data_IF_443761704338
#
_entry.id   IF_443761704338
#
_cell.length_a   1.000
_cell.length_b   1.000
_cell.length_c   1.000
_cell.angle_alpha   90.00
_cell.angle_beta   90.00
_cell.angle_gamma   90.00
#
_symmetry.space_group_name_H-M   'P 1'
#
loop_
_entity.id
_entity.type
_entity.pdbx_description
1 polymer ?
#
# COMPACT_ATOMS: atom_id res chain seq x y z
N UNK A 1 22.29 43.36 -4.92
CA UNK A 1 21.06 43.10 -5.69
C UNK A 1 21.39 41.80 -6.69
N UNK A 2 21.25 40.63 -6.68
CA UNK A 2 21.18 39.59 -7.99
C UNK A 2 21.79 38.57 -7.65
N UNK A 3 22.54 37.36 -6.70
CA UNK A 3 22.79 36.34 -6.85
C UNK A 3 22.14 34.96 -5.86
N UNK A 4 21.15 35.55 -5.17
CA UNK A 4 20.53 34.71 -4.08
C UNK A 4 19.47 34.22 -4.33
N UNK A 5 18.75 34.64 -5.26
CA UNK A 5 17.75 34.13 -5.56
C UNK A 5 17.23 33.12 -6.49
N UNK A 6 18.39 32.66 -7.63
CA UNK A 6 18.59 31.37 -8.28
C UNK A 6 19.37 30.33 -7.91
N UNK A 7 19.29 30.54 -6.11
CA UNK A 7 19.63 28.94 -5.27
C UNK A 7 18.80 28.56 -4.65
N UNK A 8 17.44 29.26 -4.27
CA UNK A 8 16.19 28.76 -3.88
C UNK A 8 15.93 27.95 -4.81
N UNK A 9 15.18 26.51 -4.25
CA UNK A 9 14.32 25.70 -4.86
C UNK A 9 15.12 25.07 -5.69
N UNK A 10 16.66 24.86 -6.31
CA UNK A 10 17.43 24.52 -7.40
C UNK A 10 17.56 22.94 -7.08
N UNK A 11 17.72 22.40 -5.71
CA UNK A 11 17.20 20.79 -5.48
C UNK A 11 16.24 20.21 -5.71
N UNK A 12 14.87 21.20 -5.26
CA UNK A 12 13.67 20.76 -5.95
C UNK A 12 13.18 20.67 -7.23
N UNK A 13 14.03 21.61 -8.01
CA UNK A 13 13.81 21.98 -9.63
C UNK A 13 14.73 20.32 -10.23
N UNK A 14 15.68 20.08 -9.78
CA UNK A 14 16.43 19.02 -10.18
C UNK A 14 15.27 17.64 -9.95
N UNK A 15 15.33 17.20 -8.78
CA UNK A 15 14.54 16.14 -7.95
C UNK A 15 13.14 16.15 -8.65
N UNK A 16 12.42 17.40 -9.51
CA UNK A 16 11.43 17.39 -10.52
C UNK A 16 11.54 16.91 -11.89
N UNK A 17 12.69 16.80 -12.71
CA UNK A 17 13.29 17.19 -13.75
C UNK A 17 13.26 15.24 -13.62
N UNK A 18 14.16 15.07 -12.63
CA UNK A 18 14.57 13.44 -12.40
C UNK A 18 13.02 12.78 -12.29
N UNK A 19 12.08 13.30 -11.46
CA UNK A 19 11.01 12.65 -11.55
C UNK A 19 10.32 12.38 -13.03
N UNK A 20 10.24 14.01 -13.64
CA UNK A 20 9.21 14.13 -14.77
C UNK A 20 10.05 13.19 -16.18
N UNK A 21 11.08 13.25 -15.73
CA UNK A 21 12.12 12.28 -16.60
C UNK A 21 11.52 10.26 -16.67
N UNK A 22 11.82 10.08 -15.06
CA UNK A 22 11.04 9.13 -14.97
C UNK A 22 9.52 8.57 -15.30
N UNK A 23 9.00 9.59 -15.02
CA UNK A 23 7.24 9.63 -15.27
C UNK A 23 7.56 9.31 -16.65
N UNK A 24 7.78 10.18 -17.75
CA UNK A 24 8.67 9.66 -18.69
C UNK A 24 8.66 8.57 -19.61
N UNK A 25 9.81 7.85 -18.90
CA UNK A 25 10.46 6.80 -19.21
C UNK A 25 9.24 5.75 -18.95
N UNK A 26 8.73 5.79 -17.80
CA UNK A 26 7.52 4.78 -17.31
C UNK A 26 6.70 5.03 -18.24
N UNK A 27 6.16 6.15 -18.83
CA UNK A 27 4.72 6.38 -19.39
C UNK A 27 5.58 6.35 -21.09
N UNK A 28 6.47 5.98 -21.59
CA UNK A 28 6.82 6.33 -23.00
C UNK A 28 5.76 5.60 -24.05
N UNK A 29 5.29 4.83 -23.89
CA UNK A 29 4.16 3.88 -24.78
C UNK A 29 2.76 4.82 -24.63
N UNK A 30 2.33 5.18 -25.81
CA UNK A 30 1.30 5.82 -26.08
C UNK A 30 0.13 5.30 -25.41
N UNK A 31 0.08 3.78 -25.29
CA UNK A 31 -0.75 2.85 -24.85
C UNK A 31 -0.14 2.72 -23.29
N UNK A 32 0.62 3.43 -22.75
CA UNK A 32 0.76 2.90 -21.16
C UNK A 32 0.07 4.31 -20.38
N UNK A 33 0.50 5.76 -21.37
CA UNK A 33 -0.34 6.98 -20.69
C UNK A 33 -2.13 7.25 -20.83
N UNK A 34 -2.38 6.01 -22.01
CA UNK A 34 -4.11 6.20 -22.30
C UNK A 34 -4.36 5.26 -21.07
N UNK A 35 -3.84 4.00 -20.61
CA UNK A 35 -4.42 3.33 -19.95
C UNK A 35 -4.40 3.99 -18.26
N UNK A 36 -2.74 4.72 -18.42
CA UNK A 36 -3.00 5.72 -16.57
C UNK A 36 -3.94 6.82 -16.71
N UNK A 37 -3.96 7.37 -17.85
CA UNK A 37 -5.33 8.61 -17.98
C UNK A 37 -6.77 8.11 -17.60
N UNK A 38 -6.82 6.88 -18.29
CA UNK A 38 -8.53 6.12 -18.23
C UNK A 38 -8.38 5.24 -16.93
N UNK A 39 -7.57 4.75 -15.91
CA UNK A 39 -7.25 4.19 -14.55
C UNK A 39 -7.95 5.76 -13.63
N UNK A 40 -6.77 7.16 -13.98
CA UNK A 40 -7.16 7.74 -12.90
C UNK A 40 -8.14 8.36 -13.10
N UNK A 41 -9.20 8.27 -14.22
CA UNK A 41 -10.89 8.95 -14.25
C UNK A 41 -11.56 8.17 -13.93
N UNK A 42 -11.43 6.67 -13.86
CA UNK A 42 -12.26 5.35 -13.48
C UNK A 42 -12.33 5.20 -11.40
N UNK A 43 -10.53 5.69 -11.19
CA UNK A 43 -10.51 5.99 -9.65
C UNK A 43 -11.17 7.16 -9.28
N UNK A 44 -11.13 8.48 -9.57
CA UNK A 44 -11.94 9.58 -9.49
C UNK A 44 -13.43 9.47 -9.69
N UNK A 45 -14.22 8.83 -10.72
CA UNK A 45 -15.03 8.65 -10.30
C UNK A 45 -15.94 7.31 -9.53
N UNK A 46 -15.08 6.76 -8.83
CA UNK A 46 -15.90 6.09 -8.39
C UNK A 46 -15.54 6.36 -6.62
N UNK A 47 -14.07 7.13 -6.80
CA UNK A 47 -13.96 8.11 -5.20
C UNK A 47 -15.44 9.09 -5.37
N UNK A 48 -15.82 9.72 -6.29
CA UNK A 48 -16.67 10.47 -6.16
C UNK A 48 -18.41 10.14 -6.04
N UNK A 49 -18.60 8.97 -6.89
CA UNK A 49 -19.90 7.96 -6.38
C UNK A 49 -20.20 7.47 -5.15
N UNK A 50 -18.54 7.05 -4.32
CA UNK A 50 -19.01 6.47 -3.47
C UNK A 50 -19.30 7.47 -2.53
N UNK A 51 -18.38 9.03 -2.04
CA UNK A 51 -18.59 9.75 -1.36
C UNK A 51 -19.93 10.64 -2.02
N UNK A 52 -21.22 10.53 -2.95
CA UNK A 52 -22.42 11.13 -3.20
C UNK A 52 -23.10 10.45 -2.27
N UNK A 53 -23.14 9.10 -2.23
CA UNK A 53 -23.99 8.35 -1.44
C UNK A 53 -24.04 7.90 0.24
N UNK A 54 -23.08 8.70 0.95
CA UNK A 54 -22.51 8.67 1.99
C UNK A 54 -23.12 9.73 2.73
N UNK A 55 -23.51 9.31 4.27
CA UNK A 55 -23.60 10.85 4.99
C UNK A 55 -22.21 11.98 5.24
N UNK A 56 -22.42 12.95 5.57
CA UNK A 56 -21.25 13.86 5.62
C UNK A 56 -20.19 12.90 6.51
N UNK A 57 -20.84 12.80 7.77
CA UNK A 57 -19.91 11.83 9.05
C UNK A 57 -19.06 10.73 8.78
N UNK A 58 -19.79 9.80 7.65
CA UNK A 58 -19.13 8.86 7.03
C UNK A 58 -17.90 9.10 6.35
N UNK A 59 -18.33 10.35 5.31
CA UNK A 59 -17.85 10.56 4.43
C UNK A 59 -16.11 12.07 5.48
N UNK A 60 -16.10 12.35 6.39
CA UNK A 60 -15.52 13.04 7.37
C UNK A 60 -14.59 12.04 7.90
N UNK A 61 -15.08 10.64 8.58
CA UNK A 61 -13.96 10.54 9.21
C UNK A 61 -13.19 9.57 8.04
N UNK A 62 -13.75 8.84 7.08
CA UNK A 62 -12.99 8.62 5.40
C UNK A 62 -11.68 9.37 5.18
N UNK A 63 -11.98 10.80 4.88
CA UNK A 63 -11.35 11.54 4.49
C UNK A 63 -10.26 11.99 5.61
N UNK A 64 -10.65 12.15 7.10
CA UNK A 64 -9.57 12.08 8.01
C UNK A 64 -8.86 10.90 7.77
N UNK A 65 -8.86 10.01 8.00
CA UNK A 65 -8.02 8.81 7.57
C UNK A 65 -7.48 8.99 6.88
N UNK A 66 -8.38 8.94 5.26
CA UNK A 66 -7.36 8.75 4.20
C UNK A 66 -6.61 10.28 4.02
N UNK A 67 -7.07 11.23 4.66
CA UNK A 67 -5.91 12.49 4.67
C UNK A 67 -4.47 12.09 5.57
N UNK A 68 -4.87 11.62 6.81
CA UNK A 68 -3.79 11.39 7.48
C UNK A 68 -2.80 10.60 7.50
N UNK A 69 -3.12 9.18 6.77
CA UNK A 69 -2.31 7.93 6.29
C UNK A 69 -1.65 8.47 5.06
N UNK A 70 -2.10 9.62 4.00
CA UNK A 70 -1.28 10.61 3.07
C UNK A 70 -0.42 11.01 3.61
N UNK A 71 -0.30 12.33 4.23
CA UNK A 71 0.36 12.70 5.19
C UNK A 71 1.45 11.90 5.57
N UNK A 72 1.33 11.24 6.86
CA UNK A 72 2.84 10.25 7.36
C UNK A 72 3.25 9.95 5.87
N UNK A 73 2.74 8.93 5.02
CA UNK A 73 3.12 8.44 3.80
C UNK A 73 4.38 9.66 2.77
N UNK A 74 3.70 10.59 2.87
CA UNK A 74 4.46 11.16 2.02
C UNK A 74 5.62 12.42 3.05
N UNK A 75 4.91 12.74 4.21
CA UNK A 75 6.27 12.80 5.01
C UNK A 75 7.71 11.69 5.54
N UNK A 76 6.79 10.61 5.32
CA UNK A 76 8.15 9.71 5.26
C UNK A 76 8.65 10.02 4.10
N UNK A 77 8.13 9.64 2.95
CA UNK A 77 9.07 9.68 1.44
C UNK A 77 9.63 11.07 1.23
N UNK A 78 9.25 12.11 1.85
CA UNK A 78 9.86 13.47 1.70
C UNK A 78 10.98 13.32 2.79
N UNK A 79 11.01 12.61 3.89
CA UNK A 79 12.70 12.75 4.89
C UNK A 79 13.55 11.37 3.89
N UNK A 80 12.80 10.17 3.62
CA UNK A 80 13.51 9.17 3.18
C UNK A 80 14.32 9.90 2.05
N UNK A 81 13.87 10.70 0.95
CA UNK A 81 14.04 11.11 -0.54
C UNK A 81 15.24 12.37 -0.11
N UNK A 82 15.13 13.31 1.05
CA UNK A 82 15.90 14.35 1.68
C UNK A 82 16.93 13.34 2.12
N UNK A 83 17.04 12.61 3.17
CA UNK A 83 18.39 11.72 3.41
C UNK A 83 19.20 11.15 2.20
N UNK A 84 18.20 10.15 1.31
CA UNK A 84 18.94 9.64 0.50
C UNK A 84 20.15 10.76 -0.80
N UNK A 85 19.22 11.93 -0.56
CA UNK A 85 20.16 13.12 -1.45
C UNK A 85 21.44 13.09 -0.89
N UNK A 86 21.15 13.47 0.48
CA UNK A 86 22.24 13.66 1.48
C UNK A 86 23.38 12.86 1.70
N UNK A 87 22.45 11.65 1.27
CA UNK A 87 24.15 10.01 1.88
C UNK A 87 24.79 9.96 0.37
N UNK A 88 23.70 9.64 -0.84
CA UNK A 88 24.27 8.83 -1.85
C UNK A 88 23.69 9.80 -2.93
N UNK A 89 23.30 11.02 -3.18
CA UNK A 89 22.33 11.47 -4.18
C UNK A 89 23.43 12.16 -4.95
N UNK A 90 23.66 12.75 -6.11
CA UNK A 90 24.56 13.62 -6.96
C UNK A 90 24.18 15.40 -6.48
N UNK A 91 23.20 15.67 -5.34
CA UNK A 91 22.91 16.61 -4.43
C UNK A 91 22.81 17.03 -3.09
N UNK A 92 23.81 16.07 -2.89
CA UNK A 92 24.35 16.04 -0.89
C UNK A 92 24.80 17.47 -0.73
N UNK A 93 25.59 18.06 -1.52
CA UNK A 93 25.84 19.85 -1.03
C UNK A 93 24.38 20.62 -0.72
N UNK A 94 23.82 20.13 -1.43
CA UNK A 94 22.88 21.19 -1.76
C UNK A 94 21.70 20.59 -0.67
N UNK A 95 21.67 19.08 -0.49
CA UNK A 95 20.59 18.40 1.01
C UNK A 95 21.06 18.57 2.01
N UNK A 96 22.42 18.98 2.40
CA UNK A 96 23.02 19.17 3.46
C UNK A 96 22.61 20.75 4.39
N UNK A 97 21.81 21.41 3.21
CA UNK A 97 21.81 22.79 3.67
C UNK A 97 20.27 23.16 4.47
N UNK A 98 19.99 23.31 5.88
CA UNK A 98 19.23 23.39 6.69
C UNK A 98 17.77 24.02 5.44
N UNK A 99 18.41 25.58 5.02
CA UNK A 99 16.75 26.54 4.33
C UNK A 99 17.04 25.60 3.28
N UNK A 100 18.13 24.77 2.79
CA UNK A 100 17.26 24.19 1.06
C UNK A 100 16.35 22.71 1.50
N UNK A 101 16.56 21.98 2.69
CA UNK A 101 15.87 20.98 2.89
C UNK A 101 14.38 21.66 3.16
N UNK A 102 14.56 22.55 4.04
CA UNK A 102 13.16 23.17 4.28
C UNK A 102 12.29 23.47 3.10
N UNK A 103 12.64 24.36 2.36
CA UNK A 103 12.32 24.97 0.92
C UNK A 103 12.14 23.21 0.70
N UNK A 104 12.59 22.72 0.30
CA UNK A 104 12.33 21.31 -0.25
C UNK A 104 11.14 20.29 0.03
N UNK A 105 11.13 20.35 1.58
CA UNK A 105 9.88 19.90 2.11
C UNK A 105 8.47 20.83 2.44
N UNK A 106 8.66 22.06 1.95
CA UNK A 106 7.48 23.04 2.11
C UNK A 106 6.98 22.60 0.86
N UNK A 107 8.07 22.79 -0.47
CA UNK A 107 7.67 22.40 -2.23
C UNK A 107 6.78 20.86 -2.30
N UNK A 108 7.56 20.06 -1.54
CA UNK A 108 7.07 18.92 -2.20
C UNK A 108 5.82 18.84 -1.37
N UNK A 109 5.34 19.43 0.35
CA UNK A 109 3.79 18.84 0.84
C UNK A 109 3.37 19.87 -0.07
N UNK A 110 3.61 21.09 -0.15
CA UNK A 110 2.39 21.84 -1.40
C UNK A 110 2.40 21.13 -2.33
N UNK A 111 3.14 20.39 -3.02
CA UNK A 111 2.54 19.26 -4.26
C UNK A 111 1.04 18.19 -3.71
N UNK A 112 1.85 17.81 -2.78
CA UNK A 112 0.79 16.53 -1.43
C UNK A 112 -0.52 17.37 -1.67
N UNK A 113 -0.49 18.55 -0.76
CA UNK A 113 -1.76 19.24 -0.28
C UNK A 113 -2.08 19.31 -2.08
N UNK A 114 -2.29 19.98 -2.86
CA UNK A 114 -2.66 20.27 -4.16
C UNK A 114 -3.09 19.45 -4.70
N UNK A 115 -2.16 17.88 -4.43
CA UNK A 115 -3.10 16.98 -5.66
C UNK A 115 -4.45 16.29 -4.63
N UNK A 116 -4.16 16.04 -3.28
CA UNK A 116 -5.29 15.56 -2.41
C UNK A 116 -6.54 16.81 -2.69
N UNK A 117 -6.18 18.37 -2.17
CA UNK A 117 -7.52 19.36 -2.36
C UNK A 117 -7.71 18.91 -3.90
N UNK A 118 -7.16 18.44 -5.05
CA UNK A 118 -7.98 17.98 -6.08
C UNK A 118 -8.45 17.14 -5.80
N UNK A 119 -8.45 16.09 -5.70
CA UNK A 119 -8.88 14.50 -5.28
C UNK A 119 -10.16 15.20 -4.22
N UNK A 120 -10.22 15.59 -3.33
CA UNK A 120 -11.27 16.30 -2.43
C UNK A 120 -12.48 16.96 -3.39
N UNK A 121 -11.98 18.13 -3.68
CA UNK A 121 -12.68 18.58 -4.66
C UNK A 121 -13.15 17.87 -5.73
N UNK A 122 -13.10 17.36 -6.57
CA UNK A 122 -14.03 16.00 -7.32
C UNK A 122 -14.60 15.02 -6.70
N UNK A 123 -14.01 14.44 -5.39
CA UNK A 123 -14.80 13.30 -4.91
C UNK A 123 -16.26 14.22 -4.23
N UNK A 124 -15.75 15.10 -2.88
CA UNK A 124 -16.74 16.05 -2.57
C UNK A 124 -16.25 16.99 -1.79
N UNK A 125 -16.51 18.37 -2.10
CA UNK A 125 -15.99 19.30 -1.51
C UNK A 125 -15.99 19.68 -0.41
N UNK A 126 -17.34 19.48 -0.19
CA UNK A 126 -17.17 19.99 1.99
C UNK A 126 -16.14 19.19 2.80
N UNK A 127 -15.28 18.22 1.99
CA UNK A 127 -14.17 17.08 2.89
C UNK A 127 -13.37 17.58 2.95
N UNK A 128 -12.75 18.99 2.53
CA UNK A 128 -11.23 19.75 2.11
C UNK A 128 -11.30 20.22 3.95
N UNK A 129 -11.98 20.90 4.27
CA UNK A 129 -12.19 21.13 5.76
C UNK A 129 -11.49 20.23 6.75
N UNK A 130 -11.58 18.93 6.39
CA UNK A 130 -11.24 17.55 7.26
C UNK A 130 -9.84 17.17 6.53
N UNK A 131 -9.75 16.92 5.39
CA UNK A 131 -9.07 16.39 4.63
C UNK A 131 -7.13 17.26 5.06
N UNK A 132 -7.45 18.29 4.46
CA UNK A 132 -6.67 18.96 4.26
C UNK A 132 -5.61 19.24 6.08
N UNK A 133 -6.37 19.38 7.03
CA UNK A 133 -5.89 19.29 8.12
C UNK A 133 -5.66 18.07 9.00
N UNK A 134 -5.75 16.66 8.18
CA UNK A 134 -5.63 15.63 8.89
C UNK A 134 -4.16 15.00 8.17
N UNK A 135 -4.18 15.56 6.84
CA UNK A 135 -2.86 15.51 5.79
C UNK A 135 -1.75 16.26 6.56
N UNK A 136 -1.76 17.57 7.17
CA UNK A 136 -0.74 18.38 7.22
C UNK A 136 -0.35 17.12 9.02
N UNK A 137 -1.63 16.70 9.91
CA UNK A 137 -1.18 15.99 11.33
C UNK A 137 -0.60 14.95 11.29
N UNK A 138 -1.00 14.36 9.62
CA UNK A 138 -0.03 13.09 9.64
C UNK A 138 1.38 13.27 9.07
N UNK A 139 1.43 14.50 8.72
CA UNK A 139 2.97 14.73 8.04
C UNK A 139 3.66 15.35 9.46
N UNK A 140 3.26 16.10 9.80
CA UNK A 140 3.88 16.78 11.33
C UNK A 140 3.86 15.35 12.27
N UNK A 141 3.27 14.70 12.39
CA UNK A 141 3.81 13.06 13.19
C UNK A 141 5.23 12.59 12.73
N UNK A 142 5.26 12.48 11.06
CA UNK A 142 5.99 11.95 10.49
C UNK A 142 7.48 12.24 10.35
N UNK A 143 7.09 13.70 10.59
CA UNK A 143 8.57 14.53 10.79
C UNK A 143 9.24 14.29 12.25
N UNK A 144 8.19 14.65 13.27
CA UNK A 144 8.25 14.60 14.68
C UNK A 144 9.26 13.11 15.01
N UNK A 145 8.11 11.95 14.68
CA UNK A 145 9.14 10.96 14.82
C UNK A 145 10.30 10.73 13.93
N UNK A 146 10.12 11.22 13.40
CA UNK A 146 12.10 11.71 12.56
C UNK A 146 12.83 11.68 13.33
N UNK A 147 12.42 13.17 13.86
CA UNK A 147 13.47 14.28 14.97
C UNK A 147 14.21 12.93 15.52
N UNK A 148 13.21 12.55 16.38
CA UNK A 148 13.01 11.76 17.84
C UNK A 148 13.81 10.15 17.20
N UNK A 149 14.47 10.03 16.60
CA UNK A 149 14.72 8.74 15.40
C UNK A 149 16.72 9.09 16.27
N UNK A 150 17.70 8.25 16.53
CA UNK A 150 18.44 8.24 16.69
C UNK A 150 19.07 7.44 15.26
N UNK A 151 20.43 8.55 15.41
CA UNK A 151 21.04 8.48 13.98
C UNK A 151 21.35 7.11 13.47
N UNK A 152 21.88 6.11 14.87
CA UNK A 152 22.23 4.86 14.57
C UNK A 152 20.56 3.89 13.89
N UNK A 153 19.95 4.81 14.25
CA UNK A 153 18.31 4.18 13.92
C UNK A 153 17.86 3.41 12.23
N UNK A 154 18.55 4.21 11.24
CA UNK A 154 18.88 3.51 9.73
C UNK A 154 18.86 2.80 9.55
N UNK A 155 20.50 2.06 10.04
CA UNK A 155 20.49 1.17 9.97
C UNK A 155 20.11 -0.09 10.98
N UNK A 156 19.43 -0.04 11.86
CA UNK A 156 19.00 -0.60 12.56
C UNK A 156 17.45 -0.84 12.20
N UNK A 157 16.55 0.05 11.81
CA UNK A 157 15.69 0.04 10.99
C UNK A 157 15.50 -0.53 9.50
N UNK A 158 16.24 -0.88 9.00
CA UNK A 158 17.11 -1.82 7.27
C UNK A 158 16.79 -2.96 8.02
N UNK A 159 17.63 -3.22 9.13
CA UNK A 159 18.03 -4.86 9.53
C UNK A 159 16.89 -5.20 10.47
N UNK A 160 16.18 -4.50 11.05
CA UNK A 160 15.12 -4.92 11.66
C UNK A 160 13.38 -5.12 10.56
N UNK A 161 13.68 -4.32 9.25
CA UNK A 161 13.16 -4.35 8.51
C UNK A 161 12.97 -5.92 7.47
N UNK A 162 14.00 -6.29 7.33
CA UNK A 162 14.51 -7.30 6.90
C UNK A 162 14.57 -8.62 7.62
N UNK A 163 14.73 -8.69 9.11
CA UNK A 163 14.72 -9.60 10.10
C UNK A 163 12.97 -9.99 10.05
N UNK A 164 12.30 -8.64 10.18
CA UNK A 164 10.64 -8.66 10.51
C UNK A 164 9.99 -9.46 9.12
N UNK A 165 10.73 -9.05 7.81
CA UNK A 165 10.35 -9.42 6.60
C UNK A 165 10.58 -10.75 6.69
N UNK A 166 11.67 -11.17 6.81
CA UNK A 166 12.29 -12.84 6.77
C UNK A 166 11.76 -13.62 8.06
N UNK A 167 11.16 -12.94 8.92
CA UNK A 167 10.02 -13.98 10.24
C UNK A 167 8.58 -13.68 9.41
N UNK A 168 8.14 -12.83 9.20
CA UNK A 168 6.58 -12.75 8.48
C UNK A 168 6.45 -14.09 7.37
N UNK A 169 7.22 -14.27 6.94
CA UNK A 169 7.53 -15.78 6.30
C UNK A 169 7.71 -16.77 6.71
N UNK A 170 8.15 -17.03 7.80
CA UNK A 170 7.98 -18.09 8.61
C UNK A 170 6.21 -18.64 9.51
N UNK A 171 6.06 -20.09 9.38
CA UNK A 171 4.89 -20.70 10.59
C UNK A 171 4.38 -19.88 11.43
N UNK A 172 5.42 -19.41 12.43
CA UNK A 172 5.25 -18.82 13.91
C UNK A 172 4.72 -17.25 13.36
N UNK A 173 5.19 -16.53 12.67
CA UNK A 173 4.76 -15.21 12.26
C UNK A 173 2.80 -15.62 12.28
N UNK A 174 2.26 -16.41 11.72
CA UNK A 174 0.91 -16.77 11.13
C UNK A 174 0.35 -16.93 12.90
N UNK A 175 0.71 -17.84 13.59
CA UNK A 175 0.89 -18.31 14.66
C UNK A 175 0.51 -17.49 15.87
N UNK A 176 0.89 -16.14 16.23
CA UNK A 176 1.64 -15.14 16.84
C UNK A 176 0.00 -14.29 16.14
N UNK A 177 0.16 -13.93 15.42
CA UNK A 177 -0.77 -13.27 14.82
C UNK A 177 -2.17 -13.62 15.11
N UNK A 178 -2.58 -14.97 14.94
CA UNK A 178 -3.47 -15.22 15.25
C UNK A 178 -4.06 -15.35 16.55
N UNK A 179 -2.56 -15.55 17.47
CA UNK A 179 -2.79 -15.46 18.88
C UNK A 179 -2.74 -13.64 19.30
N UNK A 180 -2.64 -13.03 18.60
CA UNK A 180 -2.57 -11.33 19.00
C UNK A 180 -4.54 -11.34 18.59
N UNK A 181 -5.20 -11.84 17.52
CA UNK A 181 -6.34 -11.27 17.43
C UNK A 181 -7.60 -12.25 18.19
N UNK A 182 -7.03 -13.27 18.79
CA UNK A 182 -7.55 -13.85 19.85
C UNK A 182 -7.55 -13.30 21.41
N UNK A 183 -6.65 -12.73 21.02
CA UNK A 183 -6.12 -11.99 22.51
C UNK A 183 -7.04 -10.56 22.88
N UNK A 184 -6.95 -10.19 21.34
CA UNK A 184 -8.15 -8.77 21.43
C UNK A 184 -9.54 -8.88 21.86
N UNK A 185 -9.84 -10.09 20.92
CA UNK A 185 -11.22 -10.98 21.20
C UNK A 185 -11.74 -11.03 22.65
N UNK A 186 -10.73 -11.60 23.95
CA UNK A 186 -10.80 -11.63 24.99
C UNK A 186 -11.06 -10.37 25.80
N UNK A 187 -9.90 -9.40 25.43
CA UNK A 187 -9.72 -7.88 25.52
C UNK A 187 -11.38 -7.54 25.75
N UNK A 188 -11.47 -7.57 24.42
CA UNK A 188 -12.64 -6.36 23.64
C UNK A 188 -14.01 -7.22 24.36
N UNK A 189 -14.32 -8.38 25.13
CA UNK A 189 -15.47 -8.70 25.83
C UNK A 189 -16.69 -7.88 25.86
N UNK A 190 -16.23 -7.03 26.83
CA UNK A 190 -17.20 -5.66 27.46
C UNK A 190 -18.05 -5.13 26.05
N UNK A 191 -17.43 -4.90 25.06
CA UNK A 191 -17.76 -4.16 23.34
C UNK A 191 -18.94 -4.78 23.55
N UNK A 192 -19.98 -4.40 22.34
CA UNK A 192 -20.93 -4.56 21.48
C UNK A 192 -20.56 -5.59 20.72
N UNK A 193 -21.49 -6.62 20.33
CA UNK A 193 -21.12 -7.58 19.23
C UNK A 193 -20.69 -6.76 18.28
N UNK A 194 -21.60 -5.85 17.53
CA UNK A 194 -20.96 -5.05 16.27
C UNK A 194 -19.40 -4.28 16.29
N UNK A 195 -19.00 -4.07 17.66
CA UNK A 195 -18.15 -3.40 17.56
C UNK A 195 -16.72 -4.35 17.65
N UNK A 196 -16.87 -5.53 18.16
CA UNK A 196 -16.04 -6.48 18.49
C UNK A 196 -16.02 -7.25 16.97
N UNK A 197 -16.88 -7.44 16.11
CA UNK A 197 -16.73 -7.88 14.81
C UNK A 197 -16.14 -6.93 14.36
N UNK A 198 -16.05 -5.63 13.94
CA UNK A 198 -15.42 -5.03 12.95
C UNK A 198 -14.12 -4.44 13.76
N UNK A 199 -13.46 -5.06 15.07
CA UNK A 199 -12.33 -4.91 15.43
C UNK A 199 -11.75 -6.26 14.91
N UNK A 200 -12.31 -7.31 14.97
CA UNK A 200 -11.57 -8.99 14.58
C UNK A 200 -11.30 -8.43 13.26
N UNK A 201 -12.41 -7.88 12.60
CA UNK A 201 -12.38 -7.59 10.94
C UNK A 201 -11.21 -6.97 10.21
N UNK A 202 -10.86 -5.28 11.13
CA UNK A 202 -9.73 -4.87 11.06
C UNK A 202 -8.67 -5.35 11.35
N UNK A 203 -8.23 -6.10 12.65
CA UNK A 203 -7.06 -6.41 12.83
C UNK A 203 -6.83 -7.81 12.06
N UNK A 204 -7.66 -8.94 11.64
CA UNK A 204 -7.61 -9.73 10.48
C UNK A 204 -7.08 -9.53 8.77
N UNK A 205 -8.02 -8.40 8.42
CA UNK A 205 -7.10 -7.66 7.51
C UNK A 205 -5.63 -7.03 7.82
N UNK A 206 -4.88 -5.93 8.54
CA UNK A 206 -4.14 -5.54 9.10
C UNK A 206 -2.75 -7.21 9.50
N UNK A 207 -3.08 -7.57 10.53
CA UNK A 207 -2.49 -9.29 10.32
C UNK A 207 -2.20 -9.46 8.90
N UNK A 208 -3.41 -9.84 8.28
CA UNK A 208 -3.10 -10.68 6.91
C UNK A 208 -2.24 -10.00 5.91
N UNK A 209 -2.37 -8.67 5.69
CA UNK A 209 -1.41 -7.79 4.85
C UNK A 209 -0.37 -7.74 5.10
N UNK A 210 0.27 -8.05 6.21
CA UNK A 210 1.78 -8.25 7.32
C UNK A 210 2.26 -9.23 6.21
N UNK A 211 1.30 -10.44 6.89
CA UNK A 211 1.26 -12.15 6.07
C UNK A 211 1.76 -12.19 4.84
N UNK A 212 0.88 -11.66 3.94
CA UNK A 212 1.18 -11.54 2.71
C UNK A 212 1.89 -10.70 2.37
N UNK A 213 3.29 -9.94 2.57
CA UNK A 213 3.55 -8.56 1.76
C UNK A 213 4.81 -9.82 1.23
N UNK A 214 5.08 -9.35 -0.24
CA UNK A 214 5.55 -9.97 -1.38
C UNK A 214 6.87 -8.71 -1.59
N UNK A 215 7.75 -9.45 -1.88
CA UNK A 215 8.94 -9.00 -2.23
C UNK A 215 9.51 -9.06 -3.34
N UNK A 216 9.47 -7.89 -4.52
CA UNK A 216 9.24 -8.45 -5.60
C UNK A 216 11.08 -9.01 -6.28
N UNK A 217 12.06 -8.36 -5.45
CA UNK A 217 13.23 -9.02 -5.87
C UNK A 217 13.35 -10.39 -5.06
N UNK A 218 12.46 -10.94 -4.51
CA UNK A 218 12.89 -12.39 -4.21
C UNK A 218 11.78 -13.41 -5.40
N UNK A 219 10.61 -12.64 -5.03
CA UNK A 219 9.78 -13.18 -6.57
C UNK A 219 10.49 -13.62 -7.61
N UNK A 220 11.18 -12.54 -8.05
CA UNK A 220 12.15 -12.25 -9.67
C UNK A 220 13.18 -13.28 -9.22
N UNK A 221 14.18 -13.79 -8.19
CA UNK A 221 15.20 -14.34 -8.34
C UNK A 221 14.54 -16.02 -8.05
N UNK A 222 13.57 -16.10 -7.81
CA UNK A 222 12.92 -17.43 -7.82
C UNK A 222 12.37 -18.08 -9.20
N UNK A 223 12.10 -16.72 -9.43
CA UNK A 223 11.82 -16.83 -11.11
C UNK A 223 12.91 -17.30 -12.08
N UNK A 224 13.41 -16.54 -11.90
CA UNK A 224 15.34 -16.96 -12.74
C UNK A 224 15.96 -18.39 -12.09
N UNK A 225 15.39 -18.37 -10.55
CA UNK A 225 16.01 -20.19 -10.11
C UNK A 225 15.15 -21.37 -10.84
N UNK A 226 14.08 -20.60 -12.05
CA UNK A 226 13.54 -22.16 -12.52
C UNK A 226 12.35 -22.67 -11.42
N UNK A 227 12.15 -21.74 -10.11
CA UNK A 227 10.78 -22.06 -9.46
C UNK A 227 9.44 -21.92 -10.54
N UNK A 228 8.56 -22.68 -10.21
CA UNK A 228 7.73 -22.59 -10.70
C UNK A 228 6.37 -21.83 -9.63
N UNK A 229 4.96 -21.07 -10.04
CA UNK A 229 5.05 -20.14 -9.71
C UNK A 229 3.97 -20.65 -8.58
N UNK A 230 3.38 -21.79 -8.52
CA UNK A 230 2.86 -22.16 -7.10
C UNK A 230 3.95 -22.83 -5.69
N UNK A 231 5.25 -22.76 -6.33
CA UNK A 231 6.08 -23.35 -5.20
C UNK A 231 6.41 -21.53 -4.74
N UNK A 232 6.51 -20.39 -5.67
CA UNK A 232 6.49 -19.18 -5.10
C UNK A 232 5.36 -18.45 -4.10
N UNK A 233 4.01 -19.10 -4.26
CA UNK A 233 2.63 -18.79 -3.92
C UNK A 233 3.00 -19.54 -2.45
N UNK A 234 3.35 -20.81 -2.50
CA UNK A 234 2.86 -21.31 -1.27
C UNK A 234 4.24 -20.78 -0.75
N UNK A 235 5.58 -20.56 -0.67
CA UNK A 235 6.67 -20.13 0.14
C UNK A 235 5.82 -18.53 0.30
N UNK A 236 5.67 -17.75 -0.08
CA UNK A 236 4.53 -16.30 0.52
C UNK A 236 3.96 -16.60 1.39
N UNK A 237 2.91 -17.49 0.91
CA UNK A 237 1.72 -17.60 1.72
C UNK A 237 1.71 -18.66 3.29
N UNK A 238 3.46 -18.98 3.68
CA UNK A 238 3.01 -19.93 4.62
C UNK A 238 2.65 -19.91 6.13
N UNK A 239 3.07 -18.56 6.16
CA UNK A 239 2.63 -18.04 7.74
C UNK A 239 0.84 -17.84 7.34
N UNK A 240 0.11 -17.85 6.47
CA UNK A 240 -0.91 -17.32 6.20
C UNK A 240 -1.63 -18.79 6.48
N UNK A 241 -1.51 -19.72 6.57
CA UNK A 241 -1.74 -21.00 6.80
C UNK A 241 -2.14 -20.89 8.35
N UNK A 242 -1.30 -21.32 9.22
CA UNK A 242 -1.62 -21.42 10.35
C UNK A 242 -2.45 -20.15 10.98
N UNK A 243 -2.27 -19.09 10.40
CA UNK A 243 -3.28 -18.10 11.00
C UNK A 243 -5.05 -18.44 10.47
N UNK A 244 -4.88 -18.59 9.21
CA UNK A 244 -6.21 -19.17 9.19
C UNK A 244 -6.78 -20.22 9.87
N UNK A 245 -5.82 -21.27 9.77
CA UNK A 245 -6.90 -22.32 10.33
C UNK A 245 -6.71 -22.30 12.38
N UNK A 246 -6.10 -21.15 12.60
CA UNK A 246 -6.07 -21.13 14.14
C UNK A 246 -7.67 -19.76 14.29
N UNK A 247 -7.68 -18.70 13.36
CA UNK A 247 -7.99 -17.29 13.78
C UNK A 247 -9.80 -17.74 13.40
N UNK A 248 -9.81 -18.48 11.84
CA UNK A 248 -10.97 -18.48 11.45
C UNK A 248 -11.93 -19.49 12.27
N UNK A 249 -11.50 -20.76 12.91
CA UNK A 249 -12.41 -21.25 13.62
C UNK A 249 -12.87 -21.05 15.25
N UNK A 250 -11.90 -20.56 15.08
CA UNK A 250 -11.88 -19.91 16.73
C UNK A 250 -12.42 -18.30 16.64
N UNK A 251 -12.41 -17.81 15.93
CA UNK A 251 -13.86 -16.79 15.92
C UNK A 251 -15.06 -16.94 15.22
N UNK A 252 -15.50 -18.36 14.80
CA UNK A 252 -16.69 -18.93 14.58
C UNK A 252 -17.45 -19.33 16.13
N UNK A 253 -16.34 -20.26 16.67
CA UNK A 253 -17.01 -20.41 17.99
C UNK A 253 -17.18 -19.34 18.87
N UNK A 254 -16.22 -18.26 19.24
CA UNK A 254 -16.68 -17.28 19.99
C UNK A 254 -17.67 -16.12 19.46
N UNK A 255 -17.82 -15.75 17.84
CA UNK A 255 -18.42 -14.28 17.43
C UNK A 255 -19.47 -15.27 16.82
N UNK A 256 -19.52 -16.41 16.53
CA UNK A 256 -19.94 -17.15 15.46
C UNK A 256 -19.98 -16.83 13.96
N UNK A 257 -20.67 -17.24 12.90
CA UNK A 257 -20.45 -17.60 11.38
C UNK A 257 -20.27 -16.19 10.81
N UNK A 258 -20.90 -15.12 10.98
CA UNK A 258 -20.59 -13.94 10.40
C UNK A 258 -19.18 -13.32 10.48
N UNK A 259 -18.86 -13.51 11.50
CA UNK A 259 -17.58 -12.84 11.99
C UNK A 259 -16.42 -13.91 11.62
N UNK A 260 -16.60 -14.90 11.54
CA UNK A 260 -15.49 -15.93 10.90
C UNK A 260 -15.88 -15.69 9.89
N UNK A 261 -16.80 -15.20 8.86
CA UNK A 261 -17.20 -15.54 7.20
C UNK A 261 -16.16 -14.37 7.22
N UNK A 262 -16.16 -13.09 7.70
CA UNK A 262 -15.33 -11.60 7.78
C UNK A 262 -13.91 -11.45 7.89
N UNK A 263 -13.63 -12.81 8.59
CA UNK A 263 -11.96 -12.94 8.72
C UNK A 263 -11.84 -13.77 7.44
N UNK A 264 -12.79 -14.81 7.28
CA UNK A 264 -11.91 -15.72 6.25
C UNK A 264 -12.28 -15.38 5.02
N UNK A 265 -13.15 -14.03 4.69
CA UNK A 265 -13.02 -13.37 3.51
C UNK A 265 -11.80 -12.70 2.63
N UNK A 266 -11.43 -12.10 4.52
CA UNK A 266 -10.09 -10.99 4.60
C UNK A 266 -8.88 -12.32 4.30
N UNK A 267 -8.59 -13.45 4.49
CA UNK A 267 -7.49 -13.76 4.50
C UNK A 267 -7.58 -14.32 3.04
N UNK A 268 -9.05 -14.78 2.82
CA UNK A 268 -9.31 -15.01 0.85
C UNK A 268 -8.90 -13.78 0.26
N UNK A 269 -9.04 -12.57 0.85
CA UNK A 269 -8.82 -11.51 -0.51
C UNK A 269 -7.58 -11.42 -0.48
N UNK A 270 -6.80 -11.46 0.65
CA UNK A 270 -5.06 -10.91 0.50
C UNK A 270 -4.44 -11.76 0.43
N UNK A 271 -4.65 -13.68 0.24
CA UNK A 271 -4.43 -14.53 -0.36
C UNK A 271 -4.21 -14.67 -2.12
N UNK A 272 -5.14 -14.03 -2.44
CA UNK A 272 -5.97 -13.59 -4.16
C UNK A 272 -4.75 -12.51 -4.33
N UNK A 273 -5.05 -11.25 -3.62
CA UNK A 273 -3.95 -10.38 -3.90
C UNK A 273 -2.78 -10.70 -3.70
N UNK A 274 -1.91 -11.69 -3.28
CA UNK A 274 -0.49 -12.34 -3.10
C UNK A 274 -0.04 -12.67 -3.98
N UNK A 275 -1.11 -13.96 -4.76
CA UNK A 275 -1.07 -14.54 -5.75
C UNK A 275 -1.19 -13.39 -6.96
N UNK A 276 -1.80 -12.61 -7.20
CA UNK A 276 -2.10 -11.75 -8.39
C UNK A 276 -0.72 -11.34 -8.15
N UNK A 277 -0.08 -10.34 -7.29
CA UNK A 277 1.07 -9.83 -7.27
C UNK A 277 2.51 -10.55 -8.06
N UNK A 278 2.42 -12.13 -6.96
CA UNK A 278 3.58 -12.71 -7.52
C UNK A 278 3.35 -12.98 -9.14
N UNK A 279 2.33 -13.70 -9.53
CA UNK A 279 1.96 -13.94 -10.66
C UNK A 279 2.16 -12.30 -11.83
N UNK A 280 1.82 -11.25 -11.36
CA UNK A 280 2.48 -10.13 -12.19
C UNK A 280 3.97 -9.62 -12.14
N UNK A 281 4.42 -10.16 -10.70
CA UNK A 281 6.21 -9.66 -10.63
C UNK A 281 6.78 -10.84 -11.87
N UNK A 282 6.58 -11.91 -11.73
CA UNK A 282 7.04 -12.79 -12.68
C UNK A 282 7.04 -12.13 -14.37
N UNK A 283 6.13 -11.53 -15.08
CA UNK A 283 5.61 -10.93 -16.04
C UNK A 283 6.31 -9.15 -16.32
N UNK A 284 6.29 -8.39 -15.25
CA UNK A 284 6.58 -7.54 -15.32
C UNK A 284 7.50 -6.75 -14.64
N UNK A 285 8.10 -5.31 -14.49
CA UNK A 285 8.82 -5.05 -13.37
C UNK A 285 7.79 -4.09 -12.50
N UNK A 286 8.74 -4.75 -11.56
CA UNK A 286 7.71 -3.58 -10.19
C UNK A 286 6.44 -2.93 -10.28
N UNK A 287 6.93 -1.88 -10.89
CA UNK A 287 5.99 -0.02 -11.32
C UNK A 287 4.55 -1.05 -12.10
N UNK A 288 5.04 -1.28 -13.01
CA UNK A 288 3.82 -2.15 -13.99
C UNK A 288 2.87 -3.27 -12.82
N UNK A 289 3.41 -4.51 -12.71
CA UNK A 289 3.28 -5.32 -11.81
C UNK A 289 2.22 -4.50 -10.67
N UNK A 290 2.61 -3.78 -9.67
CA UNK A 290 1.73 -2.76 -8.66
C UNK A 290 0.43 -2.10 -9.20
N UNK A 291 0.80 -1.64 -10.53
CA UNK A 291 -0.06 -0.91 -11.07
C UNK A 291 -1.87 -1.84 -11.54
N UNK A 292 -0.24 -3.05 -12.04
CA UNK A 292 -1.93 -3.73 -12.83
C UNK A 292 -2.47 -4.47 -11.89
N UNK A 293 -2.01 -5.06 -10.70
CA UNK A 293 -2.97 -5.63 -9.71
C UNK A 293 -3.90 -4.53 -9.08
N UNK A 294 -3.76 -3.25 -8.87
CA UNK A 294 -3.99 -2.73 -8.50
C UNK A 294 -5.56 -2.40 -9.06
N UNK A 295 -5.24 -2.38 -10.32
CA UNK A 295 -6.72 -1.96 -10.96
C UNK A 295 -7.20 -3.44 -11.22
N UNK A 296 -7.10 -4.79 -11.58
CA UNK A 296 -7.46 -5.80 -10.79
C UNK A 296 -8.34 -5.72 -9.40
N UNK A 297 -7.73 -5.36 -8.45
CA UNK A 297 -8.33 -5.58 -7.08
C UNK A 297 -9.23 -4.46 -7.39
N UNK A 298 -9.41 -3.02 -8.03
CA UNK A 298 -10.12 -2.55 -7.97
C UNK A 298 -11.57 -2.71 -8.74
N UNK A 299 -11.31 -3.46 -9.95
CA UNK A 299 -12.24 -4.16 -10.66
C UNK A 299 -12.83 -5.43 -10.08
N UNK A 300 -12.15 -6.19 -9.07
CA UNK A 300 -12.89 -6.90 -8.15
C UNK A 300 -13.69 -6.76 -7.01
N UNK A 301 -12.85 -5.69 -6.32
CA UNK A 301 -13.58 -4.81 -5.94
C UNK A 301 -15.06 -4.38 -6.31
N UNK A 302 -15.34 -3.72 -7.63
CA UNK A 302 -16.37 -3.03 -8.42
C UNK A 302 -17.36 -4.17 -8.35
N UNK A 303 -16.43 -5.78 -8.60
CA UNK A 303 -17.87 -6.77 -9.09
C UNK A 303 -18.05 -7.57 -7.94
N UNK A 304 -17.48 -7.24 -6.89
CA UNK A 304 -18.43 -7.78 -5.68
C UNK A 304 -19.29 -6.60 -4.84
N UNK A 305 -19.29 -5.48 -5.51
CA UNK A 305 -19.98 -4.50 -5.04
C UNK A 305 -21.44 -4.77 -6.09
N UNK A 306 -21.22 -4.66 -7.36
CA UNK A 306 -22.25 -4.62 -8.56
C UNK A 306 -23.01 -5.97 -8.88
N UNK A 307 -21.99 -6.89 -8.54
CA UNK A 307 -22.42 -8.20 -9.10
C UNK A 307 -21.99 -9.37 -8.31
N UNK A 308 -22.30 -9.81 -7.11
CA UNK A 308 -21.54 -10.18 -6.11
C UNK A 308 -21.32 -12.02 -6.19
N UNK A 309 -22.13 -12.25 -7.02
CA UNK A 309 -21.95 -13.65 -7.45
C UNK A 309 -21.03 -13.95 -9.06
N UNK A 310 -20.92 -13.00 -9.70
CA UNK A 310 -19.91 -13.34 -10.11
C UNK A 310 -18.40 -12.91 -10.21
N UNK A 311 -18.15 -12.69 -8.44
CA UNK A 311 -16.79 -12.02 -8.33
C UNK A 311 -15.88 -13.39 -8.46
N UNK A 312 -16.29 -14.80 -8.09
CA UNK A 312 -15.21 -15.72 -8.16
C UNK A 312 -14.95 -16.01 -9.59
N UNK A 313 -16.23 -15.70 -10.54
CA UNK A 313 -15.73 -16.04 -11.53
C UNK A 313 -14.27 -14.91 -12.35
N UNK A 314 -14.80 -13.80 -11.74
CA UNK A 314 -14.03 -12.58 -12.12
C UNK A 314 -12.50 -12.84 -11.65
N UNK A 315 -12.66 -13.29 -10.50
CA UNK A 315 -11.53 -14.08 -9.87
C UNK A 315 -10.32 -14.96 -10.10
N UNK A 316 -11.25 -15.76 -10.93
CA UNK A 316 -10.63 -17.03 -11.28
C UNK A 316 -10.16 -16.45 -12.94
N UNK A 317 -11.03 -15.63 -13.89
CA UNK A 317 -10.56 -15.32 -14.85
C UNK A 317 -9.18 -14.42 -14.88
N UNK A 318 -9.10 -13.27 -14.07
CA UNK A 318 -7.70 -13.10 -13.79
C UNK A 318 -6.70 -13.70 -13.75
N UNK A 319 -6.58 -15.24 -12.38
CA UNK A 319 -5.60 -15.60 -11.94
C UNK A 319 -5.33 -16.43 -13.08
N UNK A 320 -6.39 -17.35 -14.23
CA UNK A 320 -6.21 -17.81 -15.28
C UNK A 320 -5.40 -17.02 -16.25
N UNK A 321 -5.67 -16.13 -16.62
CA UNK A 321 -4.95 -15.20 -17.64
C UNK A 321 -3.70 -14.75 -17.16
N UNK A 322 -3.44 -14.17 -15.53
CA UNK A 322 -2.08 -14.33 -15.20
C UNK A 322 -1.24 -15.45 -15.22
N UNK A 323 -1.86 -16.64 -14.95
CA UNK A 323 -0.91 -17.84 -14.53
C UNK A 323 -0.74 -18.15 -16.03
N UNK A 324 -1.55 -18.34 -17.29
CA UNK A 324 -1.10 -18.67 -18.37
C UNK A 324 -0.30 -17.91 -19.05
N UNK A 325 0.01 -16.90 -18.87
CA UNK A 325 1.27 -15.52 -19.09
C UNK A 325 2.20 -16.00 -18.67
N UNK A 326 2.14 -16.11 -17.35
CA UNK A 326 3.50 -16.18 -16.40
C UNK A 326 3.91 -17.54 -16.61
N UNK A 327 3.23 -18.70 -16.87
CA UNK A 327 4.19 -19.87 -17.50
C UNK A 327 4.62 -20.41 -18.67
N UNK A 328 4.13 -19.15 -19.74
CA UNK A 328 4.51 -19.46 -21.22
C UNK A 328 5.72 -18.30 -20.77
N UNK A 329 6.55 -18.13 -19.69
CA UNK A 329 7.78 -17.26 -19.83
C UNK A 329 8.64 -18.09 -18.62
N UNK A 330 8.25 -19.53 -18.34
CA UNK A 330 9.68 -19.58 -17.57
C UNK A 330 11.17 -20.07 -18.41
N UNK A 331 12.10 -19.43 -18.34
CA UNK A 331 13.12 -19.72 -19.07
C UNK A 331 13.52 -20.92 -18.51
N UNK A 332 12.98 -22.29 -19.35
CA UNK A 332 13.65 -23.65 -19.41
C UNK A 332 15.48 -23.13 -19.02
N UNK A 333 16.13 -23.19 -18.51
CA UNK A 333 16.99 -23.36 -17.97
C UNK A 333 16.91 -25.00 -17.57
N UNK A 334 16.76 -26.17 -18.98
CA UNK A 334 16.33 -27.57 -18.82
C UNK A 334 17.50 -27.89 -19.89
#
# INVERSE_FOLDING_TARGET
MGASDGRRGHLFRLDCRIARNATRAALAGRRDRLNAGFMLVVVLAALHAWFAGRSWQIGAWAALGGGACAGVAAGRLIAARLHFHGTDGLLAALALRPSTGRHYRLAAHGIGVAILATITLIARPSLLIVSLPAYLAGAAVAHLTAMLAPSGAVFAKVRLGWTIRIWLHRPGAGMTAAAAVLLSLVVTGTLSSNARIAIVGIEAVIATLALTSVDHPTVRFMTVAGQGSWRIVAHHGRSMLPFVLLAVPITWLILGPLAAGIVAAACGAMLLLMTMRILAYRLHGRRFADLLVSVFAGMLILTAYMLPPALPVAALAILWHLHRRAAAKTWLLG
#
